data_IF_412760729361
#
_entry.id   IF_412760729361
#
_cell.length_a   1.000
_cell.length_b   1.000
_cell.length_c   1.000
_cell.angle_alpha   90.00
_cell.angle_beta   90.00
_cell.angle_gamma   90.00
#
_symmetry.space_group_name_H-M   'P 1'
#
loop_
_entity.id
_entity.type
_entity.pdbx_description
1 polymer ?
#
# COMPACT_ATOMS: atom_id res chain seq x y z
N UNK A 1 16.83 11.07 -15.78
CA UNK A 1 15.49 11.96 -16.72
C UNK A 1 15.17 10.85 -17.97
N UNK A 2 16.44 11.00 -18.37
CA UNK A 2 16.68 10.13 -20.04
C UNK A 2 16.22 8.63 -20.13
N UNK A 3 16.78 7.91 -18.96
CA UNK A 3 16.04 6.01 -18.64
C UNK A 3 14.72 6.29 -18.35
N UNK A 4 13.96 7.02 -17.15
CA UNK A 4 12.41 6.87 -17.04
C UNK A 4 11.88 6.91 -18.32
N UNK A 5 12.12 7.82 -19.29
CA UNK A 5 11.18 8.32 -20.06
C UNK A 5 11.57 6.90 -21.43
N UNK A 6 12.91 6.66 -21.16
CA UNK A 6 13.08 5.37 -22.23
C UNK A 6 11.99 3.92 -21.62
N UNK A 7 11.89 3.81 -20.71
CA UNK A 7 11.40 2.61 -20.06
C UNK A 7 10.15 2.99 -20.26
N UNK A 8 9.15 4.38 -20.14
CA UNK A 8 7.60 4.38 -19.78
C UNK A 8 7.79 4.29 -21.20
N UNK A 9 8.34 4.52 -22.21
CA UNK A 9 8.00 4.61 -24.02
C UNK A 9 7.64 2.87 -24.19
N UNK A 10 8.74 2.08 -23.57
CA UNK A 10 8.99 0.80 -23.70
C UNK A 10 7.87 0.22 -23.03
N UNK A 11 7.59 0.75 -21.93
CA UNK A 11 6.25 -0.11 -21.10
C UNK A 11 4.99 0.64 -21.99
N UNK A 12 4.86 1.76 -22.76
CA UNK A 12 3.55 1.92 -23.22
C UNK A 12 2.89 1.62 -24.96
N UNK A 13 4.25 0.55 -25.50
CA UNK A 13 4.08 0.20 -26.45
C UNK A 13 3.81 -1.41 -26.51
N UNK A 14 3.94 -1.97 -25.38
CA UNK A 14 3.68 -3.24 -24.86
C UNK A 14 2.29 -3.70 -24.77
N UNK A 15 1.66 -2.73 -24.28
CA UNK A 15 0.06 -3.08 -23.64
C UNK A 15 -0.72 -3.06 -24.55
N UNK A 16 -1.02 -3.94 -26.09
CA UNK A 16 -1.68 -4.78 -26.67
C UNK A 16 -1.42 -6.34 -25.89
N UNK A 17 -2.54 -6.48 -25.12
CA UNK A 17 -2.49 -7.43 -24.66
C UNK A 17 -2.33 -8.72 -25.86
N UNK A 18 -1.12 -9.25 -26.24
CA UNK A 18 -0.64 -10.47 -26.93
C UNK A 18 -1.24 -11.71 -26.40
N UNK A 19 -2.21 -11.81 -26.44
CA UNK A 19 -2.96 -13.30 -26.39
C UNK A 19 -1.87 -14.08 -27.31
N UNK A 20 -1.32 -14.93 -26.41
CA UNK A 20 0.16 -15.98 -27.22
C UNK A 20 -1.03 -16.79 -28.20
N UNK A 21 -0.50 -16.60 -29.57
CA UNK A 21 -1.67 -17.59 -30.35
C UNK A 21 -1.54 -18.85 -30.26
N UNK A 22 -0.47 -19.54 -29.14
CA UNK A 22 -0.62 -20.66 -28.65
C UNK A 22 -2.17 -21.10 -27.83
N UNK A 23 -2.36 -19.61 -27.03
CA UNK A 23 -3.37 -20.02 -26.19
C UNK A 23 -4.82 -19.64 -26.93
N UNK A 24 -4.99 -18.56 -27.75
CA UNK A 24 -5.98 -18.45 -28.78
C UNK A 24 -6.37 -19.67 -29.44
N UNK A 25 -5.08 -20.73 -29.93
CA UNK A 25 -5.81 -21.98 -30.61
C UNK A 25 -5.69 -22.92 -29.32
N UNK A 26 -5.68 -23.30 -28.40
CA UNK A 26 -5.91 -24.12 -27.55
C UNK A 26 -7.31 -23.83 -26.90
N UNK A 27 -7.62 -22.85 -27.09
CA UNK A 27 -8.86 -22.31 -26.08
C UNK A 27 -9.67 -22.28 -27.48
N UNK A 28 -9.76 -22.52 -28.70
CA UNK A 28 -10.28 -22.96 -29.84
C UNK A 28 -10.69 -21.27 -30.03
N UNK A 29 -10.48 -20.34 -29.66
CA UNK A 29 -10.69 -18.87 -29.96
C UNK A 29 -10.68 -18.46 -31.05
N UNK A 30 -11.85 -17.80 -31.91
CA UNK A 30 -11.32 -17.07 -33.28
C UNK A 30 -11.53 -15.67 -33.24
N UNK A 31 -10.36 -14.67 -34.32
CA UNK A 31 -10.75 -14.14 -34.39
C UNK A 31 -12.09 -13.01 -34.59
N UNK A 32 -12.52 -11.91 -33.51
CA UNK A 32 -13.64 -11.78 -33.51
C UNK A 32 -15.19 -12.28 -33.10
N UNK A 33 -14.76 -13.30 -32.27
CA UNK A 33 -15.53 -13.88 -31.45
C UNK A 33 -15.58 -13.47 -30.56
N UNK A 34 -17.19 -12.70 -30.20
CA UNK A 34 -17.64 -12.55 -28.83
C UNK A 34 -17.97 -13.49 -27.65
N UNK A 35 -17.18 -13.69 -26.13
CA UNK A 35 -16.83 -14.18 -25.46
C UNK A 35 -17.70 -13.47 -24.22
N UNK A 36 -18.46 -14.50 -23.64
CA UNK A 36 -19.19 -14.22 -22.37
C UNK A 36 -18.72 -14.81 -20.97
N UNK A 37 -18.43 -13.76 -20.22
CA UNK A 37 -17.78 -13.65 -19.06
C UNK A 37 -18.21 -14.70 -18.46
N UNK A 38 -19.69 -15.58 -18.54
CA UNK A 38 -19.86 -16.75 -17.28
C UNK A 38 -19.18 -17.99 -17.77
N UNK A 39 -18.84 -18.03 -18.78
CA UNK A 39 -18.31 -19.37 -18.97
C UNK A 39 -17.01 -19.32 -18.93
N UNK A 40 -16.17 -18.25 -18.34
CA UNK A 40 -15.02 -17.72 -17.67
C UNK A 40 -14.63 -18.28 -16.56
N UNK A 41 -15.60 -18.08 -15.50
CA UNK A 41 -15.29 -18.46 -14.17
C UNK A 41 -13.70 -19.10 -13.90
N UNK A 42 -14.29 -20.52 -14.87
CA UNK A 42 -13.19 -21.68 -14.65
C UNK A 42 -12.12 -21.74 -15.81
N UNK A 43 -11.80 -20.50 -16.69
CA UNK A 43 -10.85 -20.47 -18.22
C UNK A 43 -9.56 -19.68 -17.18
N UNK A 44 -8.67 -21.10 -17.57
CA UNK A 44 -7.37 -20.71 -17.21
C UNK A 44 -6.60 -18.96 -18.13
N UNK A 45 -7.35 -19.03 -18.91
CA UNK A 45 -6.77 -17.54 -19.70
C UNK A 45 -7.43 -16.32 -19.01
N UNK A 46 -8.14 -16.42 -18.17
CA UNK A 46 -8.73 -15.63 -17.26
C UNK A 46 -7.81 -15.40 -16.13
N UNK A 47 -7.06 -16.49 -15.44
CA UNK A 47 -6.68 -16.37 -14.17
C UNK A 47 -5.12 -16.38 -14.80
N UNK A 48 -4.50 -16.26 -16.26
CA UNK A 48 -3.25 -16.13 -16.73
C UNK A 48 -3.54 -14.38 -16.93
N UNK A 49 -4.52 -13.63 -17.15
CA UNK A 49 -4.66 -12.41 -17.41
C UNK A 49 -4.60 -11.79 -15.84
N UNK A 50 -5.56 -12.24 -15.06
CA UNK A 50 -5.42 -11.72 -13.38
C UNK A 50 -3.90 -11.98 -13.14
N UNK A 51 -3.09 -13.08 -13.29
CA UNK A 51 -1.85 -13.20 -12.76
C UNK A 51 -0.67 -12.54 -13.48
N UNK A 52 -0.71 -12.04 -15.18
CA UNK A 52 0.00 -11.21 -15.55
C UNK A 52 -0.32 -9.23 -14.81
N UNK A 53 -1.66 -9.11 -14.84
CA UNK A 53 -2.22 -7.74 -14.46
C UNK A 53 -1.26 -7.54 -12.90
N UNK A 54 -1.63 -8.72 -11.72
CA UNK A 54 -0.40 -8.75 -11.15
C UNK A 54 1.00 -8.92 -10.57
N UNK A 55 1.21 -9.31 -12.04
CA UNK A 55 3.01 -9.50 -12.05
C UNK A 55 3.09 -8.02 -12.60
N UNK A 56 2.37 -7.53 -13.17
CA UNK A 56 2.74 -5.85 -13.68
C UNK A 56 2.96 -5.01 -12.60
N UNK A 57 1.67 -5.05 -11.65
CA UNK A 57 1.33 -4.39 -10.45
C UNK A 57 2.84 -4.53 -9.53
N UNK A 58 3.33 -5.88 -9.59
CA UNK A 58 4.34 -6.15 -9.01
C UNK A 58 5.72 -5.44 -9.39
N UNK A 59 5.78 -6.04 -10.62
CA UNK A 59 7.20 -5.07 -11.42
C UNK A 59 6.80 -3.70 -10.93
N UNK A 60 5.91 -2.95 -11.39
CA UNK A 60 6.11 -1.40 -11.08
C UNK A 60 6.30 -1.28 -9.58
N UNK A 61 5.93 -1.66 -8.67
CA UNK A 61 6.03 -1.83 -7.26
C UNK A 61 7.40 -1.87 -6.84
N UNK A 62 8.14 -2.52 -7.35
CA UNK A 62 9.60 -3.44 -7.10
C UNK A 62 10.79 -2.13 -7.85
N UNK A 63 10.29 -2.03 -8.85
CA UNK A 63 10.78 -0.63 -9.61
C UNK A 63 11.13 0.40 -9.09
N UNK A 64 9.70 0.85 -8.04
CA UNK A 64 9.98 2.18 -7.51
C UNK A 64 10.42 1.89 -6.01
N UNK A 65 10.67 0.62 -5.44
CA UNK A 65 11.21 0.36 -4.15
C UNK A 65 12.79 0.64 -4.47
N UNK A 66 13.23 0.19 -5.35
CA UNK A 66 14.37 0.04 -6.04
C UNK A 66 15.07 1.19 -6.11
N UNK A 67 14.50 2.25 -6.44
CA UNK A 67 14.68 3.93 -6.78
C UNK A 67 15.04 4.32 -5.92
N UNK A 68 14.49 3.92 -4.15
CA UNK A 68 14.69 4.80 -3.10
C UNK A 68 15.11 4.63 -1.87
N UNK A 69 16.25 3.06 -2.64
CA UNK A 69 16.96 2.51 -0.89
C UNK A 69 18.43 3.58 -0.88
N UNK A 70 18.33 5.09 -0.37
CA UNK A 70 19.46 5.45 0.34
C UNK A 70 20.40 4.68 1.27
N UNK A 71 21.72 4.68 0.82
CA UNK A 71 22.62 4.27 1.38
C UNK A 71 22.87 4.38 2.98
N UNK A 72 22.80 3.51 3.81
CA UNK A 72 22.54 3.39 5.44
C UNK A 72 24.10 4.31 6.00
N UNK A 73 24.08 4.93 7.37
CA UNK A 73 25.49 5.77 7.61
C UNK A 73 25.54 4.91 8.68
N UNK A 74 26.83 4.01 9.00
CA UNK A 74 27.64 3.42 9.40
C UNK A 74 27.51 4.35 11.70
N UNK A 75 26.66 3.29 12.62
CA UNK A 75 26.22 3.89 13.88
C UNK A 75 27.94 3.92 14.59
N UNK A 76 28.16 5.10 15.23
CA UNK A 76 29.68 5.46 16.45
C UNK A 76 29.04 5.17 17.54
N UNK A 77 29.62 4.02 18.50
CA UNK A 77 29.24 4.15 19.78
C UNK A 77 30.02 5.17 20.48
N UNK A 78 28.94 5.80 21.46
CA UNK A 78 30.44 6.84 22.16
C UNK A 78 29.66 6.35 23.30
N UNK A 79 30.73 5.56 24.31
CA UNK A 79 30.66 4.97 25.84
C UNK A 79 31.25 6.64 26.68
N UNK A 80 30.26 6.83 27.58
CA UNK A 80 30.70 7.67 28.73
C UNK A 80 29.47 7.47 29.90
N UNK A 81 29.46 6.97 30.85
CA UNK A 81 28.84 6.68 31.62
C UNK A 81 28.43 8.01 32.51
N UNK A 82 26.65 8.43 32.17
CA UNK A 82 26.55 9.76 32.22
C UNK A 82 26.21 10.04 33.96
N UNK A 83 26.24 11.09 34.37
CA UNK A 83 25.81 11.46 35.83
C UNK A 83 24.28 10.79 35.81
N UNK A 84 23.47 10.56 37.38
CA UNK A 84 22.51 10.23 37.55
C UNK A 84 21.03 11.17 36.98
N UNK A 85 21.65 12.61 37.70
CA UNK A 85 20.59 14.00 37.03
C UNK A 85 20.63 13.99 35.31
N UNK A 86 21.84 13.87 34.75
CA UNK A 86 21.63 13.59 33.32
C UNK A 86 20.57 12.30 32.77
N UNK A 87 20.67 11.21 33.58
CA UNK A 87 19.88 9.70 32.93
C UNK A 87 18.00 10.25 33.07
N UNK A 88 17.96 11.08 34.53
CA UNK A 88 16.52 11.32 34.71
C UNK A 88 16.00 12.13 33.12
N UNK A 89 17.16 13.19 32.56
CA UNK A 89 16.54 13.88 31.78
C UNK A 89 16.80 13.69 30.77
N UNK A 90 17.57 12.54 30.25
CA UNK A 90 17.54 11.73 29.18
C UNK A 90 16.12 10.72 29.39
N UNK A 91 15.72 10.03 29.97
CA UNK A 91 14.62 9.13 30.35
C UNK A 91 13.26 10.17 30.10
N UNK A 92 13.53 11.45 30.25
CA UNK A 92 12.31 12.12 29.80
C UNK A 92 12.20 12.54 28.75
N UNK A 93 13.18 13.30 27.97
CA UNK A 93 13.60 13.71 26.25
C UNK A 93 13.22 12.55 25.45
N UNK A 94 13.72 10.95 25.99
CA UNK A 94 13.49 9.59 25.21
C UNK A 94 11.76 9.70 24.91
N UNK A 95 11.03 9.74 26.48
CA UNK A 95 9.87 9.24 26.30
C UNK A 95 8.80 10.72 25.49
N UNK A 96 9.38 11.57 25.46
CA UNK A 96 8.60 13.00 24.63
C UNK A 96 8.85 12.48 22.85
N UNK A 97 10.03 12.09 22.81
CA UNK A 97 10.41 11.96 21.65
C UNK A 97 9.24 10.81 21.25
N UNK A 98 9.11 9.70 21.60
CA UNK A 98 8.17 8.58 21.53
C UNK A 98 6.98 8.45 21.52
N UNK A 99 6.75 9.57 22.28
CA UNK A 99 5.15 10.41 22.30
C UNK A 99 4.93 10.96 21.28
N UNK A 100 5.52 11.99 20.69
CA UNK A 100 5.64 12.42 19.21
C UNK A 100 5.68 12.07 18.49
N UNK A 101 6.24 10.95 18.07
CA UNK A 101 6.15 9.84 17.11
C UNK A 101 4.95 8.69 17.22
N UNK A 102 4.47 8.66 18.09
CA UNK A 102 3.14 8.05 18.37
C UNK A 102 2.24 8.86 17.72
N UNK A 103 1.96 10.36 18.13
CA UNK A 103 1.01 11.43 18.12
C UNK A 103 0.77 11.67 16.65
N UNK A 104 1.78 10.96 15.58
CA UNK A 104 1.63 11.07 14.09
C UNK A 104 0.41 9.79 13.53
N UNK A 105 0.97 8.58 14.27
CA UNK A 105 0.12 7.56 13.59
C UNK A 105 -1.42 7.91 13.44
N UNK A 106 -2.32 8.71 14.53
CA UNK A 106 -3.42 8.70 14.54
C UNK A 106 -3.75 9.85 12.94
N UNK A 107 -2.71 10.42 12.73
CA UNK A 107 -3.28 11.62 11.80
C UNK A 107 -2.79 10.57 10.58
N UNK A 108 -1.99 9.74 10.21
CA UNK A 108 -2.05 8.90 9.03
C UNK A 108 -2.94 8.21 8.98
N UNK A 109 -3.38 7.51 9.90
CA UNK A 109 -4.26 6.39 9.96
C UNK A 109 -5.85 7.28 9.70
N UNK A 110 -6.06 8.49 9.99
CA UNK A 110 -7.20 9.23 9.68
C UNK A 110 -7.23 9.43 8.13
N UNK A 111 -6.04 9.82 8.01
CA UNK A 111 -5.85 10.24 6.19
C UNK A 111 -5.99 9.07 4.94
N UNK A 112 -5.75 7.45 5.87
CA UNK A 112 -5.97 6.11 5.22
C UNK A 112 -7.04 5.97 5.31
N UNK A 113 -8.27 6.26 6.16
CA UNK A 113 -9.85 5.90 5.96
C UNK A 113 -10.50 7.34 5.65
N UNK A 114 -9.97 7.95 5.67
CA UNK A 114 -10.66 9.47 4.38
C UNK A 114 -10.45 8.85 2.76
N UNK A 115 -9.31 8.65 2.65
CA UNK A 115 -9.03 7.78 1.26
C UNK A 115 -10.04 6.33 0.82
N UNK A 116 -9.69 5.77 1.71
CA UNK A 116 -10.77 4.75 1.00
C UNK A 116 -12.15 5.18 1.43
N UNK A 117 -12.53 5.97 2.56
CA UNK A 117 -14.25 6.37 2.18
C UNK A 117 -14.43 6.81 0.46
N UNK A 118 -13.33 7.89 0.51
CA UNK A 118 -13.40 8.33 -1.02
C UNK A 118 -13.39 7.48 -2.10
N UNK A 119 -12.31 6.45 -2.29
CA UNK A 119 -12.45 4.94 -2.66
C UNK A 119 -13.62 4.58 -2.65
N UNK A 120 -14.44 4.03 -1.97
CA UNK A 120 -15.57 3.07 -1.96
C UNK A 120 -16.56 4.04 -2.46
N UNK A 121 -16.92 5.47 -1.99
CA UNK A 121 -18.05 6.04 -2.76
C UNK A 121 -17.85 6.23 -4.15
N UNK A 122 -16.47 6.42 -4.96
CA UNK A 122 -16.72 6.40 -6.15
C UNK A 122 -17.13 5.17 -6.86
N UNK A 123 -16.79 3.51 -5.97
CA UNK A 123 -16.84 2.51 -6.25
C UNK A 123 -18.23 2.56 -6.92
N UNK A 124 -19.37 2.67 -5.10
CA UNK A 124 -20.60 2.75 -4.92
C UNK A 124 -21.48 3.67 -6.51
N UNK A 125 -20.82 4.76 -6.34
CA UNK A 125 -21.31 5.47 -7.65
C UNK A 125 -21.38 4.51 -8.86
N UNK A 126 -20.28 4.39 -9.02
CA UNK A 126 -19.98 3.73 -10.55
C UNK A 126 -21.09 2.38 -10.22
N UNK A 127 -20.92 1.55 -9.70
CA UNK A 127 -21.98 -0.02 -9.38
C UNK A 127 -23.27 0.39 -9.70
N UNK A 128 -23.50 1.70 -9.06
CA UNK A 128 -25.07 2.19 -9.47
C UNK A 128 -25.78 2.66 -10.77
N UNK A 129 -24.73 2.97 -11.81
CA UNK A 129 -24.43 3.36 -13.01
C UNK A 129 -24.23 1.94 -13.84
N UNK A 130 -24.12 0.76 -13.05
CA UNK A 130 -24.57 -0.26 -14.23
C UNK A 130 -25.32 -0.41 -15.20
N UNK A 131 -24.97 -0.47 -16.57
CA UNK A 131 -25.53 -0.57 -17.57
C UNK A 131 -25.20 -2.49 -18.21
N UNK A 132 -26.57 -2.77 -18.82
CA UNK A 132 -26.44 -3.71 -19.45
C UNK A 132 -25.07 -4.13 -20.56
N UNK A 133 -24.19 -4.89 -20.55
CA UNK A 133 -22.94 -4.48 -21.02
C UNK A 133 -23.05 -4.36 -23.14
N UNK A 134 -23.98 -5.04 -23.09
CA UNK A 134 -24.16 -5.25 -24.35
C UNK A 134 -24.59 -3.90 -24.90
N UNK A 135 -25.08 -2.83 -24.40
CA UNK A 135 -25.16 -1.36 -24.55
C UNK A 135 -24.04 -0.64 -24.88
N UNK A 136 -23.04 -0.21 -23.91
CA UNK A 136 -21.95 0.41 -23.89
C UNK A 136 -20.84 0.18 -24.44
N UNK A 137 -20.55 1.46 -25.26
CA UNK A 137 -19.40 1.83 -26.39
C UNK A 137 -18.29 0.95 -25.66
N UNK A 138 -17.79 0.50 -26.39
CA UNK A 138 -16.08 -0.06 -25.88
C UNK A 138 -15.34 0.85 -25.40
N UNK A 139 -15.45 2.19 -25.93
CA UNK A 139 -14.30 3.40 -25.15
C UNK A 139 -15.06 3.30 -23.44
N UNK A 140 -15.97 3.18 -23.01
CA UNK A 140 -16.74 3.41 -21.84
C UNK A 140 -16.66 2.29 -20.81
N UNK A 141 -16.12 1.34 -21.75
CA UNK A 141 -15.44 -0.07 -20.88
C UNK A 141 -14.52 -0.05 -20.45
N UNK A 142 -13.40 0.67 -21.61
CA UNK A 142 -11.70 1.00 -21.33
C UNK A 142 -11.73 1.70 -20.38
N UNK A 143 -12.81 3.23 -20.44
CA UNK A 143 -12.58 3.81 -19.04
C UNK A 143 -13.05 3.55 -18.24
N UNK A 144 -14.19 2.55 -17.60
CA UNK A 144 -14.38 1.82 -16.54
C UNK A 144 -13.22 0.68 -15.89
N UNK A 145 -12.42 -0.21 -16.76
CA UNK A 145 -11.59 -1.17 -16.79
C UNK A 145 -10.12 -0.08 -16.15
N UNK A 146 -9.77 1.04 -17.03
CA UNK A 146 -8.80 2.12 -16.12
C UNK A 146 -9.12 2.50 -15.09
N UNK A 147 -10.18 2.71 -14.74
CA UNK A 147 -10.72 3.00 -12.91
C UNK A 147 -10.39 2.28 -12.05
N UNK A 148 -10.97 1.00 -12.70
CA UNK A 148 -11.13 -0.14 -11.63
C UNK A 148 -9.72 -0.26 -11.39
N UNK A 149 -8.62 -0.10 -12.11
CA UNK A 149 -7.35 -0.95 -11.76
C UNK A 149 -6.58 0.06 -11.03
N UNK A 150 -6.97 1.37 -11.25
CA UNK A 150 -6.54 2.76 -10.30
C UNK A 150 -6.91 2.50 -9.01
N UNK A 151 -8.20 2.15 -8.83
CA UNK A 151 -8.82 1.63 -6.96
C UNK A 151 -8.39 0.71 -7.33
N UNK A 152 -8.02 -0.80 -7.14
CA UNK A 152 -7.54 -1.74 -6.96
C UNK A 152 -6.49 -1.68 -7.09
N UNK A 153 -5.14 -0.50 -7.01
CA UNK A 153 -4.26 0.21 -6.71
C UNK A 153 -4.03 0.46 -5.99
N UNK A 154 -4.69 1.63 -5.57
CA UNK A 154 -5.17 2.43 -4.26
C UNK A 154 -5.70 1.58 -2.89
N UNK A 155 -6.29 0.79 -3.38
CA UNK A 155 -7.36 -0.12 -2.08
C UNK A 155 -6.30 -0.94 -1.39
N UNK A 156 -5.02 -1.90 -2.61
CA UNK A 156 -3.63 -2.50 -1.76
C UNK A 156 -2.79 -1.09 -1.49
N UNK A 157 -2.38 -0.40 -2.06
CA UNK A 157 -1.86 0.45 -1.16
C UNK A 157 -2.11 0.78 0.34
N UNK A 158 -3.56 1.39 0.25
CA UNK A 158 -4.30 1.33 1.79
C UNK A 158 -4.14 0.34 2.42
N UNK A 159 -4.56 -1.11 2.19
CA UNK A 159 -4.24 -2.08 2.63
C UNK A 159 -2.78 -2.68 3.41
N UNK A 160 -1.81 -2.39 2.78
CA UNK A 160 -0.55 -2.72 3.06
C UNK A 160 0.28 -1.22 3.92
N UNK A 161 -0.65 0.28 3.46
CA UNK A 161 -0.36 0.78 4.61
C UNK A 161 -0.99 0.72 6.27
N UNK A 162 -2.13 0.26 5.98
CA UNK A 162 -2.69 -0.08 7.23
C UNK A 162 -1.59 -1.73 8.47
N UNK A 163 -1.53 -2.58 7.75
CA UNK A 163 -0.50 -3.56 7.88
C UNK A 163 0.70 -3.58 7.29
N UNK A 164 1.68 -2.40 7.95
CA UNK A 164 2.83 -2.87 7.40
C UNK A 164 3.71 -4.24 8.32
N UNK A 165 4.10 -5.37 7.49
CA UNK A 165 4.89 -6.37 7.96
C UNK A 165 6.09 -5.75 8.30
N UNK A 166 6.54 -6.24 9.83
CA UNK A 166 7.58 -5.59 10.55
C UNK A 166 8.39 -7.10 11.45
N UNK A 167 9.46 -7.26 11.26
CA UNK A 167 10.44 -8.57 11.92
C UNK A 167 10.85 -8.01 13.27
N UNK A 168 10.69 -6.87 13.26
CA UNK A 168 11.84 -6.01 14.68
C UNK A 168 10.83 -5.89 15.51
N UNK A 169 11.28 -6.21 17.36
CA UNK A 169 10.79 -5.63 18.14
C UNK A 169 11.06 -6.40 19.05
N UNK A 170 10.86 -7.86 19.28
CA UNK A 170 10.85 -9.31 20.05
C UNK A 170 11.33 -9.07 21.31
N UNK A 171 12.40 -7.91 21.24
CA UNK A 171 12.41 -7.95 23.35
C UNK A 171 12.61 -6.83 23.82
N UNK A 172 11.53 -6.00 23.71
CA UNK A 172 10.88 -4.48 24.16
C UNK A 172 10.01 -4.73 25.07
N UNK A 173 10.50 -4.39 26.74
CA UNK A 173 9.27 -4.34 27.74
C UNK A 173 8.45 -2.62 27.21
N UNK A 174 8.18 -2.53 26.19
CA UNK A 174 7.67 -1.70 26.00
C UNK A 174 6.46 -1.81 24.89
N UNK A 175 6.92 -2.36 23.77
CA UNK A 175 5.92 -3.21 22.85
C UNK A 175 4.69 -3.99 23.44
N UNK A 176 4.08 -3.62 23.34
CA UNK A 176 2.60 -4.42 23.45
C UNK A 176 2.82 -6.03 23.03
N UNK A 177 2.89 -6.51 22.10
CA UNK A 177 2.85 -7.61 21.79
C UNK A 177 4.15 -8.62 22.70
N UNK A 178 5.38 -8.27 22.99
CA UNK A 178 6.49 -8.67 23.60
C UNK A 178 5.52 -9.02 24.94
N UNK A 179 4.75 -7.42 25.90
CA UNK A 179 4.00 -7.57 26.86
C UNK A 179 3.15 -8.45 26.74
N UNK A 180 2.63 -9.22 26.04
CA UNK A 180 1.08 -9.65 25.92
C UNK A 180 1.70 -11.20 25.87
N UNK A 181 3.01 -11.87 25.60
CA UNK A 181 3.78 -13.07 25.52
C UNK A 181 3.97 -13.59 26.91
N UNK A 182 4.41 -12.36 27.93
CA UNK A 182 4.66 -12.67 28.99
C UNK A 182 3.65 -12.91 30.12
N UNK A 183 3.66 -13.55 31.02
CA UNK A 183 2.83 -13.88 32.41
C UNK A 183 3.13 -12.37 33.32
N UNK A 184 2.20 -12.13 33.57
CA UNK A 184 2.22 -10.79 34.54
C UNK A 184 3.16 -10.82 35.83
N UNK A 185 3.68 -11.59 36.53
CA UNK A 185 4.65 -12.07 37.29
C UNK A 185 5.85 -11.47 36.73
N UNK A 186 6.01 -12.10 35.15
CA UNK A 186 7.35 -12.51 34.65
C UNK A 186 7.59 -10.69 34.73
N UNK A 187 6.52 -10.39 33.93
CA UNK A 187 6.43 -8.75 33.26
C UNK A 187 6.91 -8.07 34.49
N UNK A 188 6.19 -7.75 35.89
CA UNK A 188 6.40 -6.96 37.12
C UNK A 188 7.84 -7.46 37.09
N UNK A 189 8.50 -8.83 37.48
CA UNK A 189 9.61 -8.90 37.66
C UNK A 189 10.81 -8.29 37.04
N UNK A 190 10.38 -8.59 36.00
CA UNK A 190 11.81 -7.93 34.87
C UNK A 190 11.56 -6.31 34.35
N UNK A 191 10.40 -5.73 34.70
CA UNK A 191 10.26 -4.44 34.61
C UNK A 191 10.88 -3.62 36.00
N UNK A 192 10.34 -4.08 37.38
CA UNK A 192 11.47 -3.91 38.53
C UNK A 192 12.56 -3.99 38.42
N UNK A 193 13.13 -4.69 37.72
CA UNK A 193 14.62 -4.95 38.47
C UNK A 193 15.22 -4.18 36.72
N UNK A 194 15.23 -3.50 36.30
CA UNK A 194 15.16 -2.71 35.26
C UNK A 194 16.55 -1.51 35.55
N UNK A 195 17.09 -1.26 35.18
CA UNK A 195 17.94 -0.10 35.33
C UNK A 195 17.67 0.92 34.25
N UNK A 196 17.30 2.19 34.72
CA UNK A 196 16.84 3.47 34.12
C UNK A 196 17.68 3.64 32.99
N UNK A 197 19.03 3.36 32.67
CA UNK A 197 19.46 3.64 31.70
C UNK A 197 18.83 2.60 30.14
N UNK A 198 18.82 0.98 30.83
CA UNK A 198 18.15 0.36 29.71
C UNK A 198 16.92 0.37 29.41
N UNK A 199 15.93 1.31 30.55
CA UNK A 199 14.35 1.28 29.83
C UNK A 199 14.75 2.75 29.03
N UNK A 200 15.39 3.86 28.83
CA UNK A 200 15.99 4.37 28.32
C UNK A 200 16.08 4.36 27.38
N UNK A 201 16.98 3.41 26.91
CA UNK A 201 17.58 2.81 25.28
C UNK A 201 16.49 2.15 24.84
N UNK A 202 15.51 1.32 25.34
CA UNK A 202 13.90 0.93 25.23
C UNK A 202 13.02 1.85 24.54
N UNK A 203 13.43 2.93 24.75
CA UNK A 203 12.52 4.20 24.57
C UNK A 203 13.07 4.35 23.76
N UNK A 204 14.39 5.00 23.05
CA UNK A 204 14.52 5.24 22.09
C UNK A 204 14.89 4.08 21.35
N UNK A 205 14.36 3.06 21.25
CA UNK A 205 14.05 1.93 19.95
C UNK A 205 13.16 1.93 19.51
N UNK A 206 12.04 1.93 20.58
CA UNK A 206 11.25 2.29 20.01
C UNK A 206 10.58 3.61 19.47
N UNK A 207 11.14 4.44 19.87
CA UNK A 207 10.98 6.06 18.85
C UNK A 207 11.33 5.64 17.35
N UNK A 208 12.76 5.20 17.48
CA UNK A 208 13.28 4.52 16.33
C UNK A 208 12.28 3.72 15.16
N UNK A 209 12.15 2.52 15.80
CA UNK A 209 11.25 1.50 14.96
C UNK A 209 10.27 2.02 14.71
N UNK A 210 9.20 3.05 15.50
CA UNK A 210 7.94 3.76 15.50
C UNK A 210 7.75 4.81 14.23
N UNK A 211 8.79 5.15 14.15
CA UNK A 211 9.18 6.26 13.24
C UNK A 211 9.47 5.15 11.77
N UNK A 212 10.22 4.26 11.99
CA UNK A 212 10.22 3.71 10.93
C UNK A 212 9.02 2.60 10.15
N UNK A 213 7.80 2.46 11.60
CA UNK A 213 6.73 1.85 10.85
C UNK A 213 6.23 3.05 10.19
N UNK A 214 6.07 4.36 11.09
CA UNK A 214 5.21 5.37 10.38
C UNK A 214 5.75 5.82 8.90
N UNK A 215 7.01 6.22 8.39
CA UNK A 215 7.58 6.18 7.51
C UNK A 215 7.14 5.56 6.24
N UNK A 216 7.15 4.35 6.42
CA UNK A 216 6.26 3.15 5.56
C UNK A 216 4.88 3.48 5.50
N UNK A 217 4.10 3.35 6.59
CA UNK A 217 2.65 3.93 6.01
C UNK A 217 2.28 5.26 5.66
N UNK A 218 3.60 6.50 5.85
CA UNK A 218 3.01 7.48 5.09
C UNK A 218 3.80 7.50 3.55
N UNK A 219 4.84 6.80 2.82
CA UNK A 219 4.80 6.44 1.89
C UNK A 219 3.60 5.61 0.98
N UNK A 220 3.39 4.72 1.95
CA UNK A 220 2.07 3.72 1.03
C UNK A 220 0.72 4.92 1.26
N UNK A 221 0.33 5.61 2.08
CA UNK A 221 -0.93 6.79 1.64
C UNK A 221 -0.34 7.63 0.57
N UNK A 222 0.93 8.12 0.47
CA UNK A 222 1.32 9.54 -0.22
C UNK A 222 0.84 8.51 -2.00
N UNK A 223 1.28 7.03 -2.00
CA UNK A 223 1.12 6.42 -3.15
C UNK A 223 -0.43 6.21 -3.74
N UNK A 224 -1.28 5.44 -2.09
CA UNK A 224 -2.38 5.35 -2.95
C UNK A 224 -3.13 6.96 -2.83
N UNK A 225 -3.13 8.23 -2.89
CA UNK A 225 -3.38 9.67 -2.61
C UNK A 225 -3.21 9.37 -4.36
N UNK A 226 -1.91 8.99 -4.68
CA UNK A 226 -1.75 9.39 -6.23
C UNK A 226 -2.60 8.61 -7.45
N UNK A 227 -2.97 7.21 -6.76
CA UNK A 227 -3.73 6.34 -7.59
C UNK A 227 -5.18 6.67 -7.25
N UNK A 228 -5.65 6.86 -6.44
CA UNK A 228 -6.61 7.37 -6.14
C UNK A 228 -7.26 8.61 -6.77
N UNK A 229 -5.86 9.26 -7.08
CA UNK A 229 -6.34 11.01 -7.82
C UNK A 229 -6.47 11.16 -9.02
N UNK A 230 -5.92 9.89 -9.63
CA UNK A 230 -5.63 9.31 -11.07
C UNK A 230 -6.74 9.02 -11.69
N UNK A 231 -7.24 7.98 -10.76
CA UNK A 231 -8.54 7.13 -11.04
C UNK A 231 -9.81 8.47 -11.39
N UNK A 232 -9.51 9.57 -10.50
CA UNK A 232 -10.79 10.19 -10.63
C UNK A 232 -11.49 10.67 -12.03
N UNK A 233 -9.83 10.84 -12.64
CA UNK A 233 -10.17 11.10 -14.78
C UNK A 233 -11.29 9.98 -15.48
N UNK A 234 -10.57 8.86 -15.62
CA UNK A 234 -11.70 8.12 -16.31
C UNK A 234 -12.89 7.25 -15.28
N UNK A 235 -12.95 7.88 -13.85
CA UNK A 235 -14.09 7.63 -13.78
C UNK A 235 -15.56 8.48 -13.94
N UNK A 236 -14.88 10.16 -13.79
CA UNK A 236 -15.44 11.07 -14.24
C UNK A 236 -16.15 11.05 -15.83
N UNK A 237 -15.02 10.60 -16.80
CA UNK A 237 -15.54 9.84 -18.12
C UNK A 237 -16.04 9.17 -18.32
N UNK A 238 -16.13 8.19 -17.72
CA UNK A 238 -17.42 7.43 -17.75
C UNK A 238 -18.66 7.60 -17.07
N UNK A 239 -18.79 8.32 -15.97
CA UNK A 239 -19.53 8.60 -15.84
C UNK A 239 -20.33 9.79 -16.52
N UNK A 240 -20.05 10.90 -17.38
CA UNK A 240 -20.46 11.73 -18.37
C UNK A 240 -20.56 10.84 -19.76
N UNK A 241 -19.96 9.92 -20.18
CA UNK A 241 -20.82 9.14 -21.21
C UNK A 241 -21.79 8.36 -21.12
N UNK A 242 -21.64 7.67 -19.42
CA UNK A 242 -22.94 7.00 -19.21
C UNK A 242 -24.35 7.67 -18.82
N UNK A 243 -24.32 9.26 -18.42
CA UNK A 243 -25.36 9.88 -18.21
C UNK A 243 -25.72 10.76 -19.34
N UNK A 244 -24.87 11.20 -20.55
CA UNK A 244 -25.25 11.46 -22.02
C UNK A 244 -26.08 9.93 -22.48
N UNK A 245 -25.97 8.58 -22.39
CA UNK A 245 -26.55 7.91 -23.00
C UNK A 245 -27.62 7.47 -22.29
N UNK A 246 -27.85 7.85 -21.17
CA UNK A 246 -29.49 7.87 -20.61
C UNK A 246 -30.49 8.80 -21.22
N UNK A 247 -29.56 9.80 -21.27
CA UNK A 247 -30.86 11.03 -21.81
C UNK A 247 -31.40 10.48 -23.38
N UNK A 248 -31.19 9.51 -23.87
CA UNK A 248 -31.61 9.15 -25.87
C UNK A 248 -32.50 7.83 -25.42
#
# INVERSE_FOLDING_TARGET
MTEVRAVLRQAGTQWVLAVADTVVEAAGWHDGQALTVTDAVDDPALEQVAAQATAAVRAATAAVDLALVGTEPTRSTVTSSPDPGMNEELAGRAKDQLALVLSFFARVETKLSVVLAVDLAMISIAFAKVLPVSDVSPSVIGAIALFAVMQVASLILLYRGSFPHLTDGERSLIYFRTVAQLDEADYRTRFSQRNLGAHTDDIIDQAWINAKILTVKFDRLKRAYFWMGLSVAPWLVALAVLALSVSR
#
